data_IF_032355157714
#
_entry.id   IF_032355157714
#
_cell.length_a   1.000
_cell.length_b   1.000
_cell.length_c   1.000
_cell.angle_alpha   90.00
_cell.angle_beta   90.00
_cell.angle_gamma   90.00
#
_symmetry.space_group_name_H-M   'P 1'
#
loop_
_entity.id
_entity.type
_entity.pdbx_description
1 polymer ?
#
# COMPACT_ATOMS: atom_id res chain seq x y z
N UNK A 1 -21.29 -4.35 21.19
CA UNK A 1 -19.99 -3.17 22.00
C UNK A 1 -18.64 -3.25 21.23
N UNK A 2 -18.04 -4.28 21.22
CA UNK A 2 -16.70 -4.33 20.42
C UNK A 2 -16.54 -4.12 19.36
N UNK A 3 -17.58 -4.41 18.37
CA UNK A 3 -17.36 -4.34 16.91
C UNK A 3 -17.65 -2.89 16.89
N UNK A 4 -18.42 -2.12 17.79
CA UNK A 4 -18.99 -0.66 17.30
C UNK A 4 -17.44 0.31 17.82
N UNK A 5 -17.03 -0.51 18.37
CA UNK A 5 -15.60 0.16 18.85
C UNK A 5 -14.29 -0.25 17.80
N UNK A 6 -14.53 -1.47 17.01
CA UNK A 6 -13.63 -1.42 15.98
C UNK A 6 -13.89 -0.67 15.14
N UNK A 7 -14.84 -0.53 14.68
CA UNK A 7 -15.72 0.18 13.31
C UNK A 7 -15.33 2.04 13.79
N UNK A 8 -15.57 2.39 15.03
CA UNK A 8 -15.49 3.35 15.25
C UNK A 8 -13.37 3.78 14.95
N UNK A 9 -12.91 2.80 15.37
CA UNK A 9 -11.61 3.56 15.32
C UNK A 9 -11.07 3.09 14.01
N UNK A 10 -11.70 2.42 13.11
CA UNK A 10 -11.88 1.84 11.90
C UNK A 10 -11.76 3.46 11.30
N UNK A 11 -12.98 3.86 10.93
CA UNK A 11 -13.61 5.47 10.80
C UNK A 11 -12.40 6.35 11.21
N UNK A 12 -11.30 6.31 12.01
CA UNK A 12 -10.33 7.46 12.43
C UNK A 12 -8.97 7.03 11.88
N UNK A 13 -8.96 5.74 11.71
CA UNK A 13 -7.41 4.92 11.26
C UNK A 13 -7.31 5.58 9.89
N UNK A 14 -8.52 5.28 9.02
CA UNK A 14 -8.85 4.73 7.77
C UNK A 14 -8.51 5.89 6.74
N UNK A 15 -8.74 7.20 6.97
CA UNK A 15 -7.94 8.65 6.48
C UNK A 15 -6.33 8.39 6.62
N UNK A 16 -5.66 8.35 7.70
CA UNK A 16 -4.87 8.54 7.68
C UNK A 16 -3.98 7.26 7.42
N UNK A 17 -4.23 5.64 7.32
CA UNK A 17 -3.91 5.11 6.33
C UNK A 17 -4.08 5.06 5.24
N UNK A 18 -4.72 5.59 4.33
CA UNK A 18 -5.18 6.15 2.98
C UNK A 18 -4.09 6.82 2.42
N UNK A 19 -4.28 8.02 3.51
CA UNK A 19 -2.97 9.08 2.98
C UNK A 19 -1.52 8.20 2.89
N UNK A 20 -1.41 7.87 3.96
CA UNK A 20 -0.19 6.96 4.53
C UNK A 20 0.29 6.23 3.12
N UNK A 21 -0.52 5.21 2.62
CA UNK A 21 -0.74 4.49 1.25
C UNK A 21 -0.77 5.49 0.35
N UNK A 22 -0.92 6.19 -0.48
CA UNK A 22 -1.27 7.25 -1.07
C UNK A 22 0.47 8.17 -1.52
N UNK A 23 0.85 8.58 -0.12
CA UNK A 23 1.85 9.19 -0.30
C UNK A 23 3.34 8.65 0.14
N UNK A 24 3.29 7.84 0.91
CA UNK A 24 4.53 6.92 1.61
C UNK A 24 4.68 5.74 1.22
N UNK A 25 3.55 4.89 1.24
CA UNK A 25 3.91 3.27 1.25
C UNK A 25 4.29 3.26 -0.01
N UNK A 26 4.59 1.89 -0.18
CA UNK A 26 5.13 0.89 -1.04
C UNK A 26 5.97 1.74 -2.04
N UNK A 27 6.52 2.79 -2.30
CA UNK A 27 7.69 3.50 -2.84
C UNK A 27 9.01 3.20 -2.49
N UNK A 28 9.38 2.00 -3.23
CA UNK A 28 10.80 1.73 -2.72
C UNK A 28 12.09 2.81 -3.24
N UNK A 29 13.11 3.15 -2.87
CA UNK A 29 13.99 3.89 -2.56
C UNK A 29 14.49 3.54 -4.26
N UNK A 30 14.62 4.63 -4.92
CA UNK A 30 15.60 4.10 -6.22
C UNK A 30 16.49 2.95 -6.08
N UNK A 31 17.50 3.46 -5.44
CA UNK A 31 18.83 2.20 -5.11
C UNK A 31 17.98 0.99 -4.49
N UNK A 32 17.05 0.76 -3.87
CA UNK A 32 16.40 -0.98 -3.58
C UNK A 32 15.79 -1.49 -4.66
N UNK A 33 14.97 -0.25 -5.59
CA UNK A 33 14.38 -0.94 -6.71
C UNK A 33 15.36 -1.38 -7.81
N UNK A 34 16.46 -0.52 -7.93
CA UNK A 34 17.54 -0.90 -9.06
C UNK A 34 18.50 -2.04 -8.25
N UNK A 35 18.46 -2.39 -7.21
CA UNK A 35 18.99 -3.57 -6.56
C UNK A 35 18.17 -4.81 -6.48
N UNK A 36 16.96 -4.55 -6.50
CA UNK A 36 15.69 -5.55 -6.65
C UNK A 36 15.88 -5.91 -8.31
N UNK A 37 15.50 -5.23 -9.16
CA UNK A 37 15.71 -5.40 -10.42
C UNK A 37 16.95 -6.23 -11.49
N UNK A 38 18.33 -5.58 -10.83
CA UNK A 38 19.50 -6.68 -11.32
C UNK A 38 19.54 -7.71 -10.04
N UNK A 39 18.67 -8.30 -8.69
CA UNK A 39 18.54 -9.72 -8.19
C UNK A 39 17.45 -10.65 -9.02
N UNK A 40 16.64 -9.81 -9.42
CA UNK A 40 15.61 -10.64 -10.29
C UNK A 40 15.37 -10.40 -11.42
N UNK A 41 16.69 -9.59 -12.06
CA UNK A 41 16.94 -9.73 -13.84
C UNK A 41 15.61 -9.51 -14.52
N UNK A 42 14.80 -8.07 -14.18
CA UNK A 42 13.94 -7.63 -14.38
C UNK A 42 14.25 -6.12 -14.90
N UNK A 43 13.57 -5.47 -15.87
CA UNK A 43 13.61 -3.93 -15.52
C UNK A 43 12.91 -3.25 -14.29
N UNK A 44 13.51 -2.37 -13.50
CA UNK A 44 13.34 -1.42 -12.54
C UNK A 44 12.09 -0.98 -12.99
N UNK A 45 11.52 -0.46 -14.57
CA UNK A 45 10.19 -0.44 -14.63
C UNK A 45 9.01 -1.22 -13.94
N UNK A 46 9.11 -2.83 -14.03
CA UNK A 46 8.24 -3.66 -13.90
C UNK A 46 8.15 -3.74 -12.37
N UNK A 47 9.14 -3.32 -11.37
CA UNK A 47 8.65 -3.59 -9.95
C UNK A 47 8.32 -2.30 -10.00
N UNK A 48 8.28 -0.81 -10.65
CA UNK A 48 6.98 0.27 -10.40
C UNK A 48 5.63 -0.33 -10.52
N UNK A 49 5.85 -0.74 -12.10
CA UNK A 49 4.53 -1.46 -11.76
C UNK A 49 3.84 -2.18 -10.94
N UNK A 50 4.57 -3.36 -10.36
CA UNK A 50 3.88 -4.12 -9.13
C UNK A 50 3.85 -3.34 -8.18
N UNK A 51 4.42 -2.61 -7.83
CA UNK A 51 4.33 -1.78 -6.63
C UNK A 51 3.21 -0.25 -6.78
N UNK A 52 2.62 0.03 -7.64
CA UNK A 52 1.90 0.28 -8.15
C UNK A 52 0.42 -0.33 -8.03
N UNK A 53 0.56 -1.75 -8.44
CA UNK A 53 -0.65 -2.48 -8.77
C UNK A 53 -0.84 -3.42 -7.47
N UNK A 54 0.30 -3.63 -6.34
CA UNK A 54 -0.37 -3.96 -5.14
C UNK A 54 -0.45 -2.49 -4.23
N UNK A 55 -0.29 -1.12 -4.41
CA UNK A 55 -0.65 0.04 -3.79
C UNK A 55 -2.24 -0.21 -3.89
N UNK A 56 -2.78 -0.07 -5.48
CA UNK A 56 -3.92 -0.06 -5.84
C UNK A 56 -5.23 -1.55 -5.11
N UNK A 57 -4.42 -2.23 -5.00
CA UNK A 57 -4.88 -3.24 -4.83
C UNK A 57 -5.23 -3.24 -3.20
N UNK A 58 -4.34 -3.16 -2.47
CA UNK A 58 -4.12 -2.38 -0.92
C UNK A 58 -5.45 -1.67 -0.60
N UNK A 59 -5.51 -0.55 -1.31
CA UNK A 59 -6.16 0.63 -1.35
C UNK A 59 -7.73 0.30 -1.37
N UNK A 60 -7.48 -0.55 -2.77
CA UNK A 60 -9.43 -1.37 -2.88
C UNK A 60 -9.31 -1.73 -1.96
N UNK A 61 -8.86 -3.14 -1.45
CA UNK A 61 -8.84 -3.79 -0.13
C UNK A 61 -9.24 -2.78 1.45
N UNK A 62 -8.49 -2.08 1.21
CA UNK A 62 -8.83 -0.88 2.57
C UNK A 62 -10.05 -0.24 2.43
N UNK A 63 -10.50 -0.07 1.17
CA UNK A 63 -11.51 0.65 1.16
C UNK A 63 -13.11 -0.28 1.13
N UNK A 64 -12.71 -1.65 0.87
CA UNK A 64 -14.07 -3.02 1.02
C UNK A 64 -14.27 -3.18 2.00
N UNK A 65 -13.19 -3.17 2.77
CA UNK A 65 -12.62 -3.85 4.45
C UNK A 65 -13.57 -2.53 5.13
N UNK A 66 -14.93 -3.28 5.54
CA UNK A 66 -16.06 -2.75 6.79
C UNK A 66 -15.93 -3.80 7.61
N UNK A 67 -15.36 -3.50 8.93
CA UNK A 67 -15.39 -4.65 10.28
C UNK A 67 -16.50 -4.37 10.95
#
# INVERSE_FOLDING_TARGET
MKRSLIRWLWRLILPALSEWLEQRALRLPQAQRERLARQLRVDSRTIEAIENALREFLLRELHEWQP
#
